data_IF_060918235576
#
_entry.id   IF_060918235576
#
_cell.length_a   1.000
_cell.length_b   1.000
_cell.length_c   1.000
_cell.angle_alpha   90.00
_cell.angle_beta   90.00
_cell.angle_gamma   90.00
#
_symmetry.space_group_name_H-M   'P 1'
#
loop_
_entity.id
_entity.type
_entity.pdbx_description
1 polymer ?
#
# COMPACT_ATOMS: atom_id res chain seq x y z
N UNK A 1 -21.40 3.19 6.67
CA UNK A 1 -19.50 2.97 6.22
C UNK A 1 -19.28 4.03 7.10
N UNK A 2 -17.39 3.39 7.52
CA UNK A 2 -16.04 4.71 8.09
C UNK A 2 -16.58 4.88 7.01
N UNK A 3 -16.31 6.45 7.03
CA UNK A 3 -15.34 8.17 6.31
C UNK A 3 -13.91 7.91 6.66
N UNK A 4 -13.29 7.35 7.18
CA UNK A 4 -11.82 7.12 7.52
C UNK A 4 -11.26 6.14 6.93
N UNK A 5 -11.74 5.59 5.88
CA UNK A 5 -11.53 4.23 5.24
C UNK A 5 -10.11 4.37 4.52
N UNK A 6 -10.98 6.01 3.71
CA UNK A 6 -9.82 5.85 2.25
C UNK A 6 -8.13 5.71 2.15
N UNK A 7 -7.75 6.67 3.08
CA UNK A 7 -6.37 6.82 3.17
C UNK A 7 -5.51 5.54 3.61
N UNK A 8 -6.11 4.94 4.35
CA UNK A 8 -5.54 3.54 4.63
C UNK A 8 -5.79 2.35 3.31
N UNK A 9 -6.94 2.77 2.63
CA UNK A 9 -7.13 2.14 1.48
C UNK A 9 -5.96 2.51 0.55
N UNK A 10 -6.07 3.61 0.11
CA UNK A 10 -5.01 3.85 -0.92
C UNK A 10 -3.64 3.67 -0.48
N UNK A 11 -3.14 3.88 0.59
CA UNK A 11 -2.13 3.76 1.17
C UNK A 11 -1.09 2.90 1.32
N UNK A 12 -1.99 1.40 1.28
CA UNK A 12 -1.72 -0.07 1.47
C UNK A 12 -2.00 -0.39 0.16
N UNK A 13 -2.84 -0.11 -0.64
CA UNK A 13 -2.28 -0.24 -2.11
C UNK A 13 -1.61 -0.24 -3.02
N UNK A 14 -1.26 1.32 -2.60
CA UNK A 14 0.02 1.83 -3.10
C UNK A 14 1.39 1.30 -2.90
N UNK A 15 1.21 0.92 -1.62
CA UNK A 15 2.48 -0.23 -0.93
C UNK A 15 2.46 -1.17 -1.71
N UNK A 16 1.52 -1.87 -1.79
CA UNK A 16 1.38 -3.42 -2.75
C UNK A 16 1.49 -3.17 -4.08
N UNK A 17 1.56 -1.78 -5.09
CA UNK A 17 1.97 -1.51 -5.69
C UNK A 17 3.53 -1.53 -6.34
N UNK A 18 4.16 -0.80 -5.08
CA UNK A 18 5.31 -0.58 -5.42
C UNK A 18 6.65 -1.56 -5.07
N UNK A 19 5.68 -2.82 -3.82
CA UNK A 19 6.71 -4.38 -3.82
C UNK A 19 6.48 -4.55 -5.52
N UNK A 20 5.70 -4.66 -6.21
CA UNK A 20 4.78 -5.84 -7.68
C UNK A 20 5.67 -4.94 -8.28
N UNK A 21 5.81 -3.49 -7.97
CA UNK A 21 6.90 -2.72 -9.15
C UNK A 21 8.50 -2.86 -9.02
N UNK A 22 8.74 -2.83 -7.89
CA UNK A 22 10.58 -2.90 -7.42
C UNK A 22 10.76 -4.53 -7.99
N UNK A 23 9.88 -5.66 -7.44
CA UNK A 23 9.76 -6.97 -7.67
C UNK A 23 10.20 -7.19 -9.14
N UNK A 24 9.19 -6.48 -10.16
CA UNK A 24 9.24 -6.86 -11.16
C UNK A 24 10.54 -5.84 -12.30
N UNK A 25 11.33 -5.01 -11.28
CA UNK A 25 12.13 -3.84 -11.99
C UNK A 25 13.76 -4.80 -11.83
N UNK A 26 13.30 -5.59 -10.75
CA UNK A 26 14.64 -6.26 -10.27
C UNK A 26 14.80 -7.24 -11.08
N UNK A 27 13.44 -8.17 -11.45
CA UNK A 27 13.62 -9.51 -12.39
C UNK A 27 13.39 -9.31 -13.48
N UNK A 28 13.70 -8.17 -13.95
CA UNK A 28 14.10 -7.43 -15.82
C UNK A 28 15.39 -6.93 -15.76
N UNK A 29 16.22 -7.34 -14.27
CA UNK A 29 17.45 -6.58 -14.20
C UNK A 29 18.00 -5.32 -15.00
N UNK A 30 16.95 -4.51 -14.35
CA UNK A 30 16.93 -2.90 -14.29
C UNK A 30 18.10 -2.64 -13.65
N UNK A 31 19.09 -1.41 -14.73
CA UNK A 31 20.36 -0.66 -13.91
C UNK A 31 19.04 0.00 -12.12
N UNK A 32 19.84 -0.37 -11.42
CA UNK A 32 19.34 0.39 -10.06
C UNK A 32 19.15 1.91 -9.72
N UNK A 33 19.54 2.46 -10.64
CA UNK A 33 19.32 3.84 -11.27
C UNK A 33 18.59 4.21 -11.72
N UNK A 34 18.09 3.33 -13.02
CA UNK A 34 16.87 3.48 -13.69
C UNK A 34 15.68 3.21 -12.72
N UNK A 35 15.83 1.83 -11.81
CA UNK A 35 14.83 1.57 -10.89
C UNK A 35 14.68 2.23 -9.78
N UNK A 36 15.81 2.98 -9.26
CA UNK A 36 15.12 3.86 -8.11
C UNK A 36 14.25 5.53 -9.01
N UNK A 37 14.80 5.76 -9.72
CA UNK A 37 13.83 6.98 -10.61
C UNK A 37 12.54 6.70 -10.52
N UNK A 38 12.40 5.43 -11.29
CA UNK A 38 10.93 5.18 -11.29
C UNK A 38 10.03 4.98 -10.19
N UNK A 39 10.65 4.47 -9.55
CA UNK A 39 9.99 4.06 -7.79
C UNK A 39 10.23 5.83 -7.33
N UNK A 40 10.72 6.36 -7.12
CA UNK A 40 10.97 7.71 -6.86
C UNK A 40 9.79 8.81 -7.14
N UNK A 41 9.89 8.62 -8.83
CA UNK A 41 8.88 9.52 -9.47
C UNK A 41 7.38 9.08 -9.09
N UNK A 42 7.18 7.83 -8.82
CA UNK A 42 6.08 7.31 -7.99
C UNK A 42 5.46 7.74 -6.98
N UNK A 43 6.69 7.47 -6.04
CA UNK A 43 6.59 8.16 -4.30
C UNK A 43 6.17 9.16 -4.37
N UNK A 44 6.98 10.24 -5.31
CA UNK A 44 7.00 11.51 -5.67
C UNK A 44 5.31 12.13 -5.63
N UNK A 45 5.11 11.50 -6.78
CA UNK A 45 3.50 11.84 -7.05
C UNK A 45 2.22 11.31 -6.25
N UNK A 46 2.27 9.81 -5.58
CA UNK A 46 1.05 9.60 -4.33
C UNK A 46 1.65 10.12 -3.42
N UNK A 47 2.24 10.89 -2.87
CA UNK A 47 2.71 11.47 -1.47
C UNK A 47 3.05 13.06 -1.68
N UNK A 48 1.99 13.44 -3.12
CA UNK A 48 2.25 14.87 -3.35
C UNK A 48 1.26 15.38 -2.10
N UNK A 49 1.84 16.89 -1.85
CA UNK A 49 1.14 17.08 -0.08
C UNK A 49 -0.46 17.95 -0.70
N UNK A 50 -0.79 18.65 -1.30
CA UNK A 50 -2.17 18.45 -1.69
C UNK A 50 -3.28 17.52 -1.67
N UNK A 51 -2.79 16.40 -2.61
CA UNK A 51 -3.36 15.16 -2.50
C UNK A 51 -3.63 14.61 -1.00
N UNK A 52 -2.91 14.39 -0.61
CA UNK A 52 -2.46 14.11 1.08
C UNK A 52 -3.82 14.99 1.57
N UNK A 53 -3.74 16.21 1.53
CA UNK A 53 -4.49 16.66 2.59
C UNK A 53 -5.76 16.48 2.02
N UNK A 54 -6.43 16.50 0.90
CA UNK A 54 -7.68 16.25 0.26
C UNK A 54 -7.99 14.36 0.48
N UNK A 55 -6.71 13.52 0.62
CA UNK A 55 -7.11 12.31 0.57
C UNK A 55 -7.42 11.85 2.26
N UNK A 56 -6.99 13.06 3.30
CA UNK A 56 -7.09 12.39 4.75
C UNK A 56 -8.51 13.03 4.81
N UNK A 57 -8.84 14.07 4.43
CA UNK A 57 -10.72 14.46 4.43
C UNK A 57 -11.88 13.36 4.73
N UNK A 58 -12.20 13.65 5.96
CA UNK A 58 -13.75 12.74 6.11
C UNK A 58 -14.24 12.35 4.80
N UNK A 59 -14.10 11.31 4.45
CA UNK A 59 -15.07 11.06 3.03
C UNK A 59 -15.67 9.95 2.39
N UNK A 60 -16.52 9.45 1.60
CA UNK A 60 -16.66 8.54 1.23
C UNK A 60 -15.50 7.81 0.58
N UNK A 61 -15.53 5.99 0.32
CA UNK A 61 -14.69 5.27 -0.45
C UNK A 61 -14.59 5.93 -1.82
N UNK A 62 -13.48 5.67 -2.77
CA UNK A 62 -13.83 6.27 -4.42
C UNK A 62 -14.51 4.96 -4.84
N UNK A 63 -15.05 4.79 -5.95
CA UNK A 63 -15.49 3.57 -6.92
C UNK A 63 -14.35 3.13 -7.17
N UNK A 64 -14.53 1.98 -7.29
CA UNK A 64 -13.37 0.70 -7.91
C UNK A 64 -12.72 1.25 -9.35
N UNK A 65 -13.52 2.22 -10.20
CA UNK A 65 -13.72 2.46 -10.96
C UNK A 65 -12.35 3.61 -11.16
N UNK A 66 -12.33 4.63 -10.21
CA UNK A 66 -12.56 5.91 -10.10
C UNK A 66 -10.87 5.54 -9.57
N UNK A 67 -10.58 4.56 -8.22
CA UNK A 67 -9.68 4.31 -7.89
C UNK A 67 -8.54 3.20 -8.59
N UNK A 68 -8.85 2.61 -9.65
CA UNK A 68 -8.38 1.87 -10.78
C UNK A 68 -7.88 3.20 -11.52
N UNK A 69 -8.27 4.08 -12.22
CA UNK A 69 -7.84 5.16 -12.66
C UNK A 69 -6.83 5.87 -12.29
N UNK A 70 -6.77 6.20 -10.95
CA UNK A 70 -6.07 6.97 -10.09
C UNK A 70 -4.77 5.67 -9.88
N UNK A 71 -4.62 4.49 -9.96
CA UNK A 71 -3.20 3.85 -9.74
C UNK A 71 -2.97 3.90 -11.04
N UNK A 72 -3.51 3.62 -12.28
CA UNK A 72 -3.39 3.49 -14.00
C UNK A 72 -2.21 4.78 -13.88
N UNK A 73 -3.03 6.00 -13.18
CA UNK A 73 -2.16 7.43 -13.40
C UNK A 73 -0.90 7.29 -12.48
N UNK A 74 -0.55 6.80 -11.52
CA UNK A 74 0.75 6.47 -10.44
C UNK A 74 1.09 5.81 -11.48
N UNK A 75 0.92 4.36 -11.83
CA UNK A 75 2.03 3.26 -12.56
C UNK A 75 2.75 4.40 -13.92
N UNK A 76 1.76 5.50 -14.29
CA UNK A 76 2.62 5.77 -15.64
C UNK A 76 2.86 7.18 -14.79
N UNK A 77 3.31 7.71 -13.85
CA UNK A 77 4.03 8.56 -13.73
C UNK A 77 5.02 9.19 -13.72
N UNK A 78 5.91 7.90 -13.84
CA UNK A 78 7.18 7.34 -14.27
C UNK A 78 7.68 7.07 -15.54
N UNK A 79 8.91 6.85 -16.13
CA UNK A 79 9.24 6.74 -17.26
C UNK A 79 8.21 5.18 -17.91
N UNK A 80 8.36 4.57 -17.05
CA UNK A 80 7.82 3.20 -17.04
C UNK A 80 6.64 3.06 -17.62
N UNK A 81 6.69 2.54 -18.88
CA UNK A 81 5.11 2.38 -19.93
C UNK A 81 4.64 0.70 -19.44
N UNK A 82 3.67 0.60 -18.41
CA UNK A 82 2.73 -0.76 -18.35
C UNK A 82 2.14 -0.75 -19.65
N UNK A 83 1.68 -1.83 -20.38
CA UNK A 83 0.58 -2.31 -21.44
C UNK A 83 -0.52 -2.28 -20.27
N UNK A 84 -2.02 -2.79 -21.38
CA UNK A 84 -3.15 -2.68 -20.71
C UNK A 84 -3.07 -3.80 -19.46
N UNK A 85 -2.80 -5.39 -20.08
CA UNK A 85 -3.13 -6.38 -19.73
C UNK A 85 -1.78 -6.29 -18.27
N UNK A 86 -0.72 -6.05 -18.51
CA UNK A 86 0.16 -5.58 -17.36
C UNK A 86 -0.41 -4.65 -15.74
N UNK A 87 -1.65 -3.43 -16.23
CA UNK A 87 -1.95 -2.88 -15.66
C UNK A 87 -3.49 -3.40 -14.66
N UNK A 88 -3.96 -4.30 -15.48
CA UNK A 88 -4.59 -5.30 -15.50
C UNK A 88 -3.91 -6.08 -14.19
N UNK A 89 -3.18 -6.99 -14.83
CA UNK A 89 -2.61 -7.92 -13.36
C UNK A 89 -2.32 -7.20 -12.44
N UNK A 90 -1.59 -5.75 -12.42
CA UNK A 90 -0.87 -4.95 -11.21
C UNK A 90 -2.51 -5.02 -10.43
N UNK A 91 -3.13 -4.17 -10.75
CA UNK A 91 -4.29 -4.13 -10.01
C UNK A 91 -4.64 -5.20 -9.44
N UNK A 92 -5.36 -6.09 -10.15
CA UNK A 92 -5.71 -7.83 -8.90
C UNK A 92 -4.47 -8.09 -8.09
N UNK A 93 -3.59 -8.02 -8.49
CA UNK A 93 -2.40 -8.51 -7.23
C UNK A 93 -2.34 -7.69 -6.23
N UNK A 94 -2.33 -6.45 -6.46
CA UNK A 94 -2.35 -5.16 -5.26
C UNK A 94 -3.82 -5.45 -4.41
N UNK A 95 -5.03 -5.49 -5.13
CA UNK A 95 -6.22 -5.91 -3.77
C UNK A 95 -6.10 -7.34 -3.60
N UNK A 96 -5.71 -8.14 -4.46
CA UNK A 96 -5.59 -9.44 -3.87
C UNK A 96 -5.02 -9.72 -2.50
N UNK A 97 -3.53 -8.96 -2.40
CA UNK A 97 -2.51 -8.58 -1.58
C UNK A 97 -3.12 -8.59 -0.32
N UNK A 98 -3.64 -7.00 -0.60
CA UNK A 98 -3.75 -6.27 0.27
C UNK A 98 -5.32 -7.07 1.33
N UNK A 99 -6.48 -7.25 0.73
CA UNK A 99 -7.57 -8.21 1.03
C UNK A 99 -7.01 -8.96 2.06
N UNK A 100 -6.06 -10.01 1.05
CA UNK A 100 -5.59 -11.41 1.64
C UNK A 100 -4.73 -10.73 3.23
N UNK A 101 -4.03 -9.06 3.41
CA UNK A 101 -3.99 -8.79 4.31
C UNK A 101 -4.41 -8.40 5.82
N UNK A 102 -5.85 -7.87 5.21
CA UNK A 102 -6.77 -7.36 6.11
C UNK A 102 -7.63 -8.48 7.08
N UNK A 103 -7.94 -9.92 6.04
CA UNK A 103 -8.45 -11.13 6.36
C UNK A 103 -7.72 -11.49 7.49
N UNK A 104 -6.20 -11.53 7.13
CA UNK A 104 -5.37 -12.07 8.30
C UNK A 104 -5.41 -11.31 9.74
N UNK A 105 -5.65 -9.89 9.62
CA UNK A 105 -5.28 -9.25 10.41
C UNK A 105 -6.23 -10.15 11.95
N UNK A 106 -5.77 -10.04 12.89
CA UNK A 106 -6.77 -10.60 14.23
C UNK A 106 -7.42 -9.63 14.67
N UNK A 107 -7.08 -8.57 15.35
CA UNK A 107 -7.76 -7.45 15.77
C UNK A 107 -7.93 -6.10 14.79
N UNK A 108 -8.70 -5.78 14.70
CA UNK A 108 -9.36 -4.19 13.84
C UNK A 108 -7.94 -3.38 13.83
N UNK A 109 -7.53 -2.88 14.51
CA UNK A 109 -6.28 -2.19 14.76
C UNK A 109 -5.30 -2.19 13.82
N UNK A 110 -4.92 -3.86 14.07
CA UNK A 110 -3.70 -4.26 13.19
C UNK A 110 -3.70 -3.77 11.25
N UNK A 111 -4.82 -3.47 11.01
CA UNK A 111 -4.61 -2.74 9.83
C UNK A 111 -4.02 -1.64 9.23
N UNK A 112 -4.13 -0.62 10.69
CA UNK A 112 -3.28 0.43 10.78
C UNK A 112 -1.65 0.02 10.90
N UNK A 113 -1.44 -1.57 11.67
CA UNK A 113 -0.15 -1.49 11.43
C UNK A 113 0.61 -1.73 10.26
N UNK A 114 -0.36 -2.93 9.51
CA UNK A 114 0.08 -2.93 7.82
C UNK A 114 0.31 -1.86 7.70
N UNK A 115 -0.42 -0.77 7.03
CA UNK A 115 -0.08 1.00 6.62
C UNK A 115 1.33 1.11 7.21
N UNK A 116 1.65 1.23 8.54
CA UNK A 116 2.53 1.77 8.96
C UNK A 116 3.75 1.16 8.11
N UNK A 117 3.92 -0.65 8.30
CA UNK A 117 4.98 -1.88 7.91
C UNK A 117 4.94 -1.02 5.80
N UNK A 118 3.73 -0.60 5.65
CA UNK A 118 3.85 -0.18 3.95
C UNK A 118 4.50 0.85 3.84
N UNK A 119 4.29 1.94 4.44
CA UNK A 119 4.98 3.22 4.69
C UNK A 119 6.47 3.26 5.32
N UNK A 120 6.72 2.66 6.37
CA UNK A 120 8.06 1.99 6.42
C UNK A 120 9.30 1.80 5.25
N UNK A 121 8.66 0.24 4.75
CA UNK A 121 9.22 0.11 3.58
C UNK A 121 9.56 0.80 2.25
N UNK A 122 8.39 1.88 1.99
CA UNK A 122 8.46 3.11 1.16
C UNK A 122 9.82 3.77 1.52
N UNK A 123 9.92 4.25 2.49
CA UNK A 123 10.99 4.75 2.79
C UNK A 123 12.22 4.33 2.85
N UNK A 124 12.06 2.57 2.79
CA UNK A 124 13.79 1.87 1.93
C UNK A 124 13.33 2.56 0.72
N UNK A 125 12.48 2.59 -0.05
CA UNK A 125 12.39 2.77 -1.68
C UNK A 125 13.49 3.89 -1.70
N UNK A 126 13.19 4.57 -0.94
CA UNK A 126 13.49 6.50 -0.97
C UNK A 126 15.12 6.69 -1.15
N UNK A 127 15.81 7.19 -2.01
CA UNK A 127 17.00 7.29 -1.98
C UNK A 127 17.60 8.59 -2.84
N UNK A 128 18.16 9.66 -1.96
CA UNK A 128 19.10 10.98 -2.22
C UNK A 128 17.95 11.74 -2.65
N UNK A 129 16.75 12.08 -2.08
CA UNK A 129 15.61 12.78 -2.22
C UNK A 129 14.75 12.98 -1.07
N UNK A 130 15.39 13.86 0.04
CA UNK A 130 15.10 14.97 1.43
C UNK A 130 13.46 14.91 1.57
N UNK A 131 13.19 15.66 0.21
CA UNK A 131 11.84 15.90 -0.14
C UNK A 131 11.02 15.42 -0.02
N UNK A 132 10.58 14.01 -0.71
CA UNK A 132 9.64 12.64 -0.61
C UNK A 132 10.25 12.26 0.57
N UNK A 133 11.01 11.89 1.18
CA UNK A 133 11.14 11.33 2.68
C UNK A 133 10.32 12.25 3.83
N UNK A 134 10.45 13.61 3.48
CA UNK A 134 9.80 14.39 4.54
C UNK A 134 8.11 14.64 4.68
N UNK A 135 7.70 14.11 3.22
CA UNK A 135 6.39 14.13 2.65
C UNK A 135 5.52 12.78 2.97
N UNK A 136 6.42 11.83 2.98
CA UNK A 136 6.21 10.01 3.95
C UNK A 136 5.92 10.34 5.29
N UNK A 137 7.27 11.42 6.02
CA UNK A 137 6.96 11.32 7.20
C UNK A 137 5.70 12.25 7.69
N UNK A 138 5.64 13.29 7.17
CA UNK A 138 4.36 13.99 7.32
C UNK A 138 2.99 13.12 6.96
N UNK A 139 2.87 12.53 6.17
CA UNK A 139 1.94 11.03 5.99
C UNK A 139 1.90 10.22 7.31
N UNK A 140 3.15 10.22 7.95
CA UNK A 140 3.42 9.23 8.87
C UNK A 140 2.39 9.64 10.26
N UNK A 141 2.71 10.93 10.46
CA UNK A 141 2.22 11.85 11.45
C UNK A 141 0.89 12.21 11.64
N UNK A 142 0.29 12.24 10.13
CA UNK A 142 -0.97 12.55 10.03
C UNK A 142 -1.82 11.20 10.27
N UNK A 143 -1.21 10.17 10.21
CA UNK A 143 -1.87 8.82 10.52
C UNK A 143 -1.83 8.61 12.00
N UNK A 144 -0.94 8.83 12.32
CA UNK A 144 -1.05 8.92 14.36
C UNK A 144 -1.99 9.85 14.82
N UNK A 145 -1.83 10.94 14.23
CA UNK A 145 -2.98 11.92 14.90
C UNK A 145 -4.54 11.94 14.63
N UNK A 146 -4.72 11.04 13.32
CA UNK A 146 -5.74 10.61 12.89
C UNK A 146 -6.03 9.12 13.39
N UNK A 147 -5.55 8.57 13.65
CA UNK A 147 -5.49 7.17 14.28
C UNK A 147 -5.66 6.33 15.01
N UNK A 148 -4.54 7.44 15.87
CA UNK A 148 -4.81 6.66 17.24
C UNK A 148 -5.02 7.20 18.16
N UNK A 149 -6.39 7.98 18.19
CA UNK A 149 -7.57 7.83 19.14
C UNK A 149 -8.59 7.14 18.89
N UNK A 150 -8.92 6.48 17.82
CA UNK A 150 -9.75 5.82 17.34
C UNK A 150 -10.12 4.21 18.48
N UNK A 151 -11.33 4.47 18.81
CA UNK A 151 -11.96 3.04 19.56
C UNK A 151 -11.96 2.02 18.43
N UNK A 152 -11.90 0.75 19.05
CA UNK A 152 -11.94 -0.75 18.59
C UNK A 152 -13.25 -1.02 17.70
N UNK A 153 -14.42 -0.03 18.39
CA UNK A 153 -15.75 0.04 17.05
C UNK A 153 -15.33 0.35 16.17
N UNK A 154 -14.50 2.16 16.09
CA UNK A 154 -14.14 2.51 14.75
C UNK A 154 -13.26 1.85 13.54
N UNK A 155 -12.43 1.20 13.97
CA UNK A 155 -11.42 0.36 13.51
C UNK A 155 -12.06 -0.81 13.11
N UNK A 156 -13.50 -1.01 13.81
CA UNK A 156 -14.21 -2.61 12.87
C UNK A 156 -14.72 -2.28 12.23
N UNK A 157 -15.73 -0.57 11.64
CA UNK A 157 -16.21 -0.30 10.73
C UNK A 157 -15.39 0.15 9.88
N UNK A 158 -14.25 0.35 10.07
CA UNK A 158 -12.77 0.59 9.06
C UNK A 158 -12.71 -0.79 8.30
N UNK A 159 -12.19 -1.92 9.15
CA UNK A 159 -11.91 -3.24 8.31
C UNK A 159 -13.28 -3.51 7.71
N UNK A 160 -14.65 -3.70 8.30
CA UNK A 160 -15.69 -3.96 7.52
C UNK A 160 -15.95 -3.44 5.90
N UNK A 161 -15.75 -1.72 6.24
CA UNK A 161 -15.87 -0.66 4.78
C UNK A 161 -14.55 -1.46 3.68
N UNK A 162 -13.33 -2.53 4.46
CA UNK A 162 -12.11 -2.60 3.49
C UNK A 162 -12.72 -4.03 2.84
N UNK A 163 -13.34 -4.78 3.91
CA UNK A 163 -13.87 -5.79 3.34
C UNK A 163 -15.38 -6.00 2.21
N UNK A 164 -16.22 -5.30 2.61
CA UNK A 164 -16.98 -4.64 1.55
C UNK A 164 -16.58 -4.47 0.22
N UNK A 165 -15.45 -3.45 0.05
CA UNK A 165 -15.36 -3.01 -0.94
C UNK A 165 -14.50 -3.95 -2.02
N UNK A 166 -13.74 -5.11 -1.02
CA UNK A 166 -13.22 -6.28 -1.58
C UNK A 166 -14.00 -7.23 -1.69
N UNK A 167 -15.52 -7.38 -1.71
CA UNK A 167 -16.22 -8.08 -1.60
C UNK A 167 -16.31 -9.07 -2.94
N UNK A 168 -16.60 -7.85 -3.72
CA UNK A 168 -16.79 -8.62 -5.74
C UNK A 168 -15.48 -8.79 -6.28
N UNK A 169 -14.39 -8.75 -5.83
CA UNK A 169 -13.29 -8.76 -6.24
C UNK A 169 -12.59 -10.06 -6.06
N UNK A 170 -13.02 -11.08 -6.92
CA UNK A 170 -13.04 -12.28 -7.51
C UNK A 170 -11.05 -12.56 -7.36
N UNK A 171 -10.84 -13.53 -6.68
CA UNK A 171 -9.63 -14.10 -6.16
C UNK A 171 -9.15 -14.88 -7.25
N UNK A 172 -8.02 -14.70 -8.29
CA UNK A 172 -7.25 -15.42 -9.09
C UNK A 172 -6.17 -16.79 -8.40
N UNK A 173 -6.63 -17.17 -7.19
CA UNK A 173 -5.47 -17.38 -5.87
C UNK A 173 -4.41 -18.48 -6.71
N UNK A 174 -4.43 -18.87 -7.95
CA UNK A 174 -3.23 -19.61 -8.49
C UNK A 174 -2.38 -18.47 -8.91
N UNK A 175 -2.68 -17.24 -9.22
CA UNK A 175 -1.74 -16.22 -9.94
C UNK A 175 -0.88 -15.72 -8.36
N UNK A 176 -1.51 -15.19 -7.26
CA UNK A 176 -1.24 -14.78 -6.19
C UNK A 176 -0.30 -15.62 -5.19
N UNK A 177 -0.74 -17.06 -5.02
CA UNK A 177 0.13 -18.46 -4.80
C UNK A 177 1.69 -18.13 -5.26
N UNK A 178 1.92 -18.25 -6.92
CA UNK A 178 2.96 -18.36 -7.84
C UNK A 178 3.40 -16.75 -7.15
N UNK A 179 2.88 -15.58 -6.67
CA UNK A 179 3.47 -14.89 -6.08
C UNK A 179 3.96 -14.16 -4.54
N UNK A 180 3.42 -14.86 -3.92
CA UNK A 180 3.80 -14.88 -2.40
C UNK A 180 5.12 -15.95 -2.54
N UNK A 181 5.21 -17.18 -3.31
CA UNK A 181 6.15 -18.23 -3.20
C UNK A 181 7.50 -17.47 -3.47
N UNK A 182 7.49 -16.43 -4.68
CA UNK A 182 8.17 -15.41 -5.05
C UNK A 182 9.32 -14.97 -3.66
N UNK A 183 8.32 -14.50 -3.15
CA UNK A 183 8.23 -13.62 -1.80
C UNK A 183 9.73 -14.13 -1.00
N UNK A 184 9.46 -15.20 -0.47
CA UNK A 184 10.37 -16.34 0.73
C UNK A 184 11.17 -16.19 0.08
N UNK A 185 12.19 -16.02 -1.02
CA UNK A 185 13.24 -16.36 -0.95
C UNK A 185 14.12 -14.88 -0.49
N UNK A 186 13.38 -13.68 -0.83
CA UNK A 186 14.37 -12.34 -0.56
C UNK A 186 13.89 -11.82 0.86
N UNK A 187 14.71 -12.66 2.14
CA UNK A 187 14.69 -12.59 3.47
C UNK A 187 14.15 -11.04 3.97
N UNK A 188 14.07 -9.95 3.63
CA UNK A 188 13.87 -8.92 3.96
C UNK A 188 11.79 -8.57 3.75
N UNK A 189 11.51 -9.69 3.08
CA UNK A 189 10.06 -9.18 3.06
C UNK A 189 9.20 -10.56 3.67
N UNK A 190 9.28 -11.06 4.53
CA UNK A 190 8.64 -11.92 5.27
C UNK A 190 7.70 -11.11 5.99
N UNK A 191 6.56 -11.23 5.48
CA UNK A 191 5.33 -11.27 6.53
C UNK A 191 4.65 -12.67 6.47
N UNK A 192 4.66 -13.57 7.21
CA UNK A 192 3.99 -14.59 7.71
C UNK A 192 3.54 -13.66 9.20
N UNK A 193 2.66 -13.71 9.86
CA UNK A 193 1.85 -12.90 10.86
C UNK A 193 2.79 -14.14 12.12
N UNK A 194 3.87 -13.97 11.69
CA UNK A 194 5.01 -14.94 13.27
C UNK A 194 5.74 -14.09 13.61
N UNK A 195 6.12 -12.30 13.19
CA UNK A 195 6.85 -11.48 13.64
C UNK A 195 5.59 -10.13 14.90
N UNK A 196 4.52 -10.58 15.01
CA UNK A 196 3.96 -10.14 16.17
C UNK A 196 4.22 -10.22 17.73
N UNK A 197 6.10 -11.12 17.56
CA UNK A 197 6.83 -11.07 18.81
C UNK A 197 7.62 -10.29 18.99
N UNK A 198 7.56 -8.76 18.74
CA UNK A 198 8.59 -7.78 18.81
C UNK A 198 8.24 -6.11 18.63
N UNK A 199 7.28 -6.03 19.54
CA UNK A 199 7.17 -4.24 19.78
C UNK A 199 7.20 -4.25 21.47
N UNK A 200 8.08 -4.67 22.51
CA UNK A 200 8.67 -4.40 23.30
C UNK A 200 9.20 -3.03 22.75
N UNK A 201 8.67 -2.11 22.27
CA UNK A 201 9.20 -0.64 22.83
C UNK A 201 7.37 0.27 22.97
N UNK A 202 7.55 -0.16 24.67
CA UNK A 202 6.65 0.92 25.35
C UNK A 202 7.44 0.16 26.92
N UNK A 203 8.31 0.81 27.05
CA UNK A 203 9.00 0.95 28.82
C UNK A 203 10.37 1.30 27.84
#
# INVERSE_FOLDING_TARGET
MSVRTLPLLFLNLGGEMLYILDQRLRAQNIPGDKARRVLNDIISTMFNRKFMEELFKPQELYSKKALRTIYERLAHASIMKLNQASMDKLYDLMTMAFKYQVLLCPRPKDVLLVTFNHLDTIKGFIRDSPTILQQVDETFRQLIEIYGGLSAGEFQLIRQTLLIFFQDLHIRRECFWKHMSRRDTDSSLCLPFETFEFCTWAK
#
